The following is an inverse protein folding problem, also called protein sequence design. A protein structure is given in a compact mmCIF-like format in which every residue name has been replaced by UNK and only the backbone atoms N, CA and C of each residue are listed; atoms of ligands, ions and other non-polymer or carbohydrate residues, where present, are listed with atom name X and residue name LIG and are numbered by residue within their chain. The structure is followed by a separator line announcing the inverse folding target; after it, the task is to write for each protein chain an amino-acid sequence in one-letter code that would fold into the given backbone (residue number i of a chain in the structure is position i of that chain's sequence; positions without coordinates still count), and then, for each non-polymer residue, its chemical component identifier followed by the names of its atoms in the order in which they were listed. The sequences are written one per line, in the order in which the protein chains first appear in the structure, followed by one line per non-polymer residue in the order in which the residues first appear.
data_IF_159590991351
#
_entry.id   IF_159590991351
#
_cell.length_a   1.000
_cell.length_b   1.000
_cell.length_c   1.000
_cell.angle_alpha   90.00
_cell.angle_beta   90.00
_cell.angle_gamma   90.00
#
_symmetry.space_group_name_H-M   'P 1'
#
loop_
_entity.id
_entity.type
_entity.pdbx_description
1 polymer ?
#
# COMPACT_ATOMS: atom_id res chain seq x y z
N UNK A 1 6.07 -12.34 -5.65
CA UNK A 1 7.51 -11.86 -5.11
C UNK A 1 8.31 -12.97 -4.73
N UNK A 2 7.60 -14.08 -3.58
CA UNK A 2 8.31 -15.18 -3.29
C UNK A 2 8.18 -16.32 -4.17
N UNK A 3 7.33 -16.74 -5.26
CA UNK A 3 6.90 -17.24 -6.48
C UNK A 3 8.27 -17.17 -7.41
N UNK A 4 8.40 -15.91 -7.15
CA UNK A 4 9.66 -15.34 -8.66
C UNK A 4 10.82 -15.44 -7.78
N UNK A 5 11.33 -16.02 -7.25
CA UNK A 5 12.55 -16.20 -6.09
C UNK A 5 13.04 -14.94 -5.30
N UNK A 6 12.02 -13.73 -5.39
CA UNK A 6 12.76 -13.03 -4.16
C UNK A 6 12.67 -13.42 -2.74
N UNK A 7 13.20 -12.58 -2.22
CA UNK A 7 13.68 -12.82 -0.72
C UNK A 7 12.65 -11.56 -0.27
N UNK A 8 11.47 -12.64 1.01
CA UNK A 8 10.71 -11.27 1.13
C UNK A 8 10.47 -10.78 3.00
N UNK A 9 10.07 -9.66 2.82
CA UNK A 9 10.33 -9.16 4.44
C UNK A 9 8.27 -8.82 4.65
N UNK A 10 8.11 -9.58 5.88
CA UNK A 10 6.42 -8.91 6.14
C UNK A 10 7.03 -7.90 7.18
N UNK A 11 6.23 -7.18 7.21
CA UNK A 11 6.32 -5.97 8.22
C UNK A 11 4.78 -5.73 8.93
N UNK A 12 4.35 -5.69 10.34
CA UNK A 12 3.53 -5.63 10.73
C UNK A 12 2.97 -5.24 11.83
N UNK A 13 2.71 -4.39 12.50
CA UNK A 13 2.27 -3.97 13.84
C UNK A 13 2.45 -5.08 14.87
N UNK A 14 1.58 -6.02 14.31
CA UNK A 14 1.54 -7.74 14.62
C UNK A 14 2.75 -7.98 14.00
N UNK A 15 3.55 -8.31 14.85
CA UNK A 15 4.93 -9.07 14.63
C UNK A 15 4.94 -10.92 14.57
N UNK A 16 3.58 -11.65 15.79
CA UNK A 16 3.19 -12.60 15.74
C UNK A 16 2.94 -12.98 14.73
N UNK A 17 1.95 -12.05 13.93
CA UNK A 17 1.17 -12.70 12.61
C UNK A 17 2.25 -12.19 11.38
N UNK A 18 3.24 -11.64 11.14
CA UNK A 18 4.21 -11.00 10.28
C UNK A 18 4.93 -12.35 10.29
N UNK A 19 5.45 -13.22 11.25
CA UNK A 19 6.45 -14.32 11.56
C UNK A 19 5.79 -15.61 10.88
N UNK A 20 4.44 -15.34 11.58
CA UNK A 20 3.65 -16.71 11.50
C UNK A 20 3.27 -16.59 9.74
N UNK A 21 3.05 -15.47 9.05
CA UNK A 21 3.16 -15.88 7.14
C UNK A 21 4.17 -15.57 7.36
N UNK A 22 5.31 -15.24 7.35
CA UNK A 22 6.33 -15.48 6.72
C UNK A 22 6.91 -17.05 6.50
N UNK A 23 6.64 -17.72 7.58
CA UNK A 23 7.00 -18.81 8.20
C UNK A 23 5.99 -20.06 7.26
N UNK A 24 5.04 -19.63 6.88
CA UNK A 24 4.15 -20.09 5.49
C UNK A 24 4.25 -19.96 4.32
N UNK A 25 5.33 -18.99 3.93
CA UNK A 25 5.64 -18.95 2.78
C UNK A 25 7.27 -19.50 2.98
N UNK A 26 7.97 -20.07 3.92
CA UNK A 26 9.55 -20.20 4.18
C UNK A 26 9.32 -20.47 5.58
N UNK A 27 9.74 -22.04 5.68
CA UNK A 27 9.09 -22.74 7.45
C UNK A 27 10.80 -22.23 7.81
N UNK A 28 11.93 -22.49 6.75
CA UNK A 28 13.62 -22.86 6.95
C UNK A 28 13.83 -21.49 7.45
N UNK A 29 12.93 -20.15 7.08
CA UNK A 29 13.56 -18.66 7.19
C UNK A 29 14.78 -18.48 6.23
N UNK A 30 15.19 -19.27 5.28
CA UNK A 30 16.14 -18.92 4.52
C UNK A 30 15.72 -17.34 3.61
N UNK A 31 14.79 -17.21 2.88
CA UNK A 31 14.16 -16.04 2.14
C UNK A 31 12.72 -15.80 2.73
N UNK A 32 11.99 -15.54 3.86
CA UNK A 32 11.39 -14.93 3.86
C UNK A 32 11.64 -14.70 5.56
N UNK A 33 10.92 -13.70 6.00
CA UNK A 33 11.28 -12.96 7.65
C UNK A 33 9.73 -12.25 7.78
N UNK A 34 9.28 -12.44 9.54
CA UNK A 34 8.81 -11.23 9.88
C UNK A 34 9.19 -10.53 10.35
N UNK A 35 8.90 -8.76 10.45
CA UNK A 35 9.58 -8.11 11.21
C UNK A 35 8.38 -7.24 12.16
N UNK A 36 8.33 -7.08 12.87
CA UNK A 36 7.19 -6.51 13.91
C UNK A 36 7.94 -4.80 13.52
N UNK A 37 6.65 -4.27 13.17
CA UNK A 37 7.12 -2.37 12.63
C UNK A 37 5.90 -1.73 12.96
N UNK A 38 6.20 -0.98 14.06
CA UNK A 38 5.10 -0.20 13.38
C UNK A 38 5.63 1.23 12.64
N UNK A 39 4.60 1.65 11.51
CA UNK A 39 5.08 2.63 10.45
C UNK A 39 5.08 4.00 10.96
N UNK A 40 4.47 4.13 12.43
CA UNK A 40 4.39 5.93 12.75
C UNK A 40 5.06 5.64 13.30
N UNK A 41 6.25 4.79 13.84
CA UNK A 41 7.66 5.20 14.93
C UNK A 41 8.85 4.87 14.11
N UNK A 42 9.50 6.09 14.06
CA UNK A 42 10.87 6.44 13.20
C UNK A 42 12.00 4.91 13.74
N UNK A 43 11.67 4.83 14.92
CA UNK A 43 13.05 3.92 15.61
C UNK A 43 12.86 2.62 15.20
N UNK A 44 11.57 2.27 15.19
CA UNK A 44 11.26 0.98 14.46
C UNK A 44 10.80 0.75 13.19
N UNK A 45 11.26 2.17 12.46
CA UNK A 45 11.27 2.04 11.12
C UNK A 45 12.21 1.43 10.25
N UNK A 46 13.67 2.44 11.14
CA UNK A 46 14.66 2.43 11.06
C UNK A 46 15.37 0.79 11.10
N UNK A 47 14.99 0.40 12.06
CA UNK A 47 15.48 -1.26 12.80
C UNK A 47 15.30 -1.95 12.24
N UNK A 48 13.73 -1.84 12.02
CA UNK A 48 13.40 -2.92 10.94
C UNK A 48 13.67 -3.21 9.62
N UNK A 49 14.23 -1.92 9.29
CA UNK A 49 14.72 -1.69 7.57
C UNK A 49 16.18 -2.16 7.98
N UNK A 50 17.16 -1.55 8.85
CA UNK A 50 18.26 -1.94 8.79
C UNK A 50 18.21 -3.89 8.94
N UNK A 51 17.69 -4.41 9.57
CA UNK A 51 17.49 -5.43 10.07
C UNK A 51 16.96 -6.07 8.68
N UNK A 52 16.84 -6.11 8.06
CA UNK A 52 15.95 -6.76 6.49
C UNK A 52 17.29 -6.56 5.47
N UNK A 53 17.90 -5.42 6.13
CA UNK A 53 18.76 -5.25 4.64
C UNK A 53 20.32 -6.12 5.27
N UNK A 54 20.45 -5.54 6.43
CA UNK A 54 21.72 -6.90 7.27
C UNK A 54 20.93 -8.37 6.54
N UNK A 55 19.95 -8.51 6.51
CA UNK A 55 19.51 -10.60 6.51
C UNK A 55 19.97 -10.60 5.29
N UNK A 56 19.64 -10.05 4.13
CA UNK A 56 19.08 -10.07 2.77
C UNK A 56 20.24 -9.28 1.98
N UNK A 57 20.62 -8.52 2.44
CA UNK A 57 22.15 -7.87 1.75
C UNK A 57 21.78 -6.79 1.16
N UNK A 58 20.82 -5.83 1.42
CA UNK A 58 19.81 -4.87 0.86
C UNK A 58 18.11 -5.46 0.72
N UNK A 59 17.96 -3.76 0.23
CA UNK A 59 16.54 -3.44 -0.08
C UNK A 59 16.43 -3.53 -1.72
N UNK A 60 15.68 -3.90 -2.55
CA UNK A 60 15.63 -3.78 -4.20
C UNK A 60 14.12 -2.91 -3.98
N UNK A 61 12.81 -3.92 -3.58
CA UNK A 61 11.93 -3.39 -3.65
C UNK A 61 11.04 -3.28 -1.84
N UNK A 62 10.35 -1.81 -2.07
CA UNK A 62 9.67 -1.62 -1.04
C UNK A 62 8.34 -1.40 -1.49
N UNK A 63 6.69 -2.39 -0.63
CA UNK A 63 5.76 -1.91 -0.67
C UNK A 63 5.60 -1.16 0.32
N UNK A 64 4.82 0.00 0.39
CA UNK A 64 4.38 0.90 1.30
C UNK A 64 3.14 0.32 1.22
N UNK A 65 2.50 -0.37 2.34
CA UNK A 65 0.88 -0.86 1.94
C UNK A 65 0.18 -0.73 3.42
N UNK A 66 0.63 -0.26 4.46
CA UNK A 66 0.40 -0.14 5.98
C UNK A 66 -0.87 0.80 5.64
N UNK A 67 -1.96 0.87 5.86
CA UNK A 67 -3.24 1.29 6.23
C UNK A 67 -4.22 0.85 7.03
N UNK A 68 -5.14 2.23 7.25
CA UNK A 68 -6.76 1.33 7.90
C UNK A 68 -7.60 2.71 7.03
N UNK A 69 -8.90 1.97 7.54
CA UNK A 69 -10.20 2.67 7.30
C UNK A 69 -11.21 3.21 8.39
N UNK A 70 -11.19 4.61 8.45
CA UNK A 70 -12.13 5.14 8.77
C UNK A 70 -13.57 5.86 8.65
N UNK A 71 -14.95 5.02 8.72
CA UNK A 71 -15.62 5.92 7.88
C UNK A 71 -16.45 6.77 8.63
N UNK A 72 -17.05 8.24 8.36
CA UNK A 72 -17.66 8.79 9.15
C UNK A 72 -17.96 10.32 8.03
N UNK A 73 -18.95 10.91 8.40
CA UNK A 73 -19.14 12.61 8.03
C UNK A 73 -17.83 13.26 8.21
N UNK A 74 -17.48 14.24 7.43
CA UNK A 74 -16.30 15.23 7.53
C UNK A 74 -17.05 16.22 8.74
N UNK A 75 -18.03 16.35 9.12
CA UNK A 75 -18.35 17.47 10.64
C UNK A 75 -18.06 17.00 11.59
N UNK A 76 -18.64 15.25 11.67
CA UNK A 76 -18.54 15.24 12.88
C UNK A 76 -17.31 13.74 12.98
N UNK A 77 -16.33 13.72 11.69
CA UNK A 77 -14.96 13.06 12.04
C UNK A 77 -13.99 13.47 13.22
N UNK A 78 -13.87 12.94 14.42
CA UNK A 78 -13.03 12.92 15.09
C UNK A 78 -11.57 13.06 14.65
N UNK A 79 -11.31 14.37 15.46
CA UNK A 79 -9.55 15.01 14.86
C UNK A 79 -8.31 14.00 15.23
N UNK A 80 -8.75 13.12 16.45
CA UNK A 80 -7.87 12.02 16.37
C UNK A 80 -7.91 11.17 15.68
N UNK A 81 -8.28 10.28 14.72
CA UNK A 81 -9.36 9.63 14.16
C UNK A 81 -8.29 10.18 12.72
N UNK A 82 -8.51 11.65 12.21
CA UNK A 82 -8.01 12.14 11.06
C UNK A 82 -6.55 12.15 11.21
N UNK A 83 -6.04 12.49 12.77
CA UNK A 83 -4.43 12.24 12.90
C UNK A 83 -3.77 11.06 12.46
N UNK A 84 -4.67 9.84 13.16
CA UNK A 84 -4.12 8.50 13.56
C UNK A 84 -4.13 8.19 11.85
N UNK A 85 -5.17 8.31 10.66
CA UNK A 85 -5.23 7.44 10.08
C UNK A 85 -4.26 8.38 8.96
N UNK A 86 -3.66 9.58 8.70
CA UNK A 86 -2.53 10.03 8.26
C UNK A 86 -1.38 9.81 8.58
N UNK A 87 -1.14 9.59 9.94
CA UNK A 87 0.02 9.33 9.97
C UNK A 87 1.05 7.86 9.63
N UNK A 88 -0.44 6.88 9.74
CA UNK A 88 -0.39 5.87 9.33
C UNK A 88 -0.02 5.89 8.09
N UNK A 89 -0.99 6.05 6.94
CA UNK A 89 -0.58 6.11 5.30
C UNK A 89 0.16 6.95 4.91
N UNK A 90 0.79 8.48 5.45
CA UNK A 90 1.14 9.57 4.52
C UNK A 90 3.06 9.75 5.59
N UNK A 91 2.89 9.58 7.27
CA UNK A 91 4.17 9.36 7.76
C UNK A 91 4.59 8.44 7.97
N UNK A 92 3.56 7.33 7.90
CA UNK A 92 4.51 5.71 7.53
C UNK A 92 5.09 5.27 5.98
N UNK A 93 4.11 6.05 5.44
CA UNK A 93 4.61 6.05 4.28
C UNK A 93 6.26 6.86 3.74
N UNK A 94 6.17 8.05 4.31
CA UNK A 94 7.51 8.95 4.23
C UNK A 94 8.71 7.82 4.84
N UNK A 95 8.41 7.69 6.15
CA UNK A 95 9.34 6.46 7.29
C UNK A 95 9.75 5.81 6.27
N UNK A 96 9.18 4.74 6.08
CA UNK A 96 9.61 3.70 5.18
C UNK A 96 10.37 4.08 3.56
N UNK A 97 9.57 5.06 3.66
CA UNK A 97 10.70 5.06 1.75
C UNK A 97 12.01 5.63 2.28
N UNK A 98 11.84 6.46 3.16
CA UNK A 98 13.41 7.41 3.51
C UNK A 98 14.07 6.30 3.93
N UNK A 99 14.16 5.17 4.80
CA UNK A 99 14.94 4.48 5.00
C UNK A 99 15.35 3.23 4.14
N UNK A 100 14.42 2.83 3.65
CA UNK A 100 14.43 1.69 2.26
C UNK A 100 15.52 2.76 1.59
N UNK A 101 15.50 3.72 1.00
CA UNK A 101 15.83 4.79 0.24
C UNK A 101 17.44 5.11 -0.09
N UNK A 102 17.97 4.82 1.86
CA UNK A 102 19.18 5.27 2.11
C UNK A 102 19.73 3.69 1.54
N UNK A 103 19.35 2.30 1.98
CA UNK A 103 19.85 1.07 1.57
C UNK A 103 20.00 1.27 0.15
N UNK A 104 19.18 1.48 -0.90
CA UNK A 104 18.61 1.46 -2.34
C UNK A 104 19.97 2.36 -2.99
N UNK A 105 20.20 3.73 -2.25
CA UNK A 105 21.30 4.96 -2.99
C UNK A 105 22.62 4.02 -2.70
N UNK A 106 23.27 3.61 -1.09
CA UNK A 106 24.29 3.29 -1.29
C UNK A 106 24.90 1.76 -1.68
N UNK A 107 23.62 0.81 -1.78
CA UNK A 107 23.90 -0.67 -2.92
C UNK A 107 24.38 0.14 -4.34
N UNK A 108 23.75 0.80 -4.60
CA UNK A 108 24.23 1.44 -6.04
C UNK A 108 23.34 0.33 -7.85
N UNK A 109 22.32 -0.18 -7.20
CA UNK A 109 21.72 -1.59 -8.14
C UNK A 109 20.55 -0.77 -8.47
N UNK A 110 19.94 0.46 -7.94
CA UNK A 110 18.99 0.74 -7.98
C UNK A 110 17.86 0.50 -7.24
N UNK A 111 16.04 0.44 -7.57
CA UNK A 111 15.41 -0.13 -6.89
C UNK A 111 13.89 0.25 -7.06
N UNK A 112 12.38 -0.13 -6.41
CA UNK A 112 11.68 0.17 -7.01
C UNK A 112 10.89 0.31 -5.54
N UNK A 113 10.26 1.48 -6.02
CA UNK A 113 9.32 1.91 -4.18
C UNK A 113 7.41 2.31 -4.95
N UNK A 114 6.72 0.94 -4.37
CA UNK A 114 5.30 0.95 -4.74
C UNK A 114 4.68 1.32 -3.83
N UNK A 115 3.74 2.65 -4.05
CA UNK A 115 2.74 3.11 -2.82
C UNK A 115 1.31 2.29 -2.98
N UNK A 116 0.58 1.56 -2.19
CA UNK A 116 -0.63 1.37 -2.03
C UNK A 116 -1.63 2.40 -1.84
N UNK A 117 -1.77 2.68 -3.28
CA UNK A 117 -2.95 3.96 -3.44
C UNK A 117 -4.62 3.47 -3.55
N UNK A 118 -5.01 3.61 -4.36
CA UNK A 118 -6.68 3.44 -4.44
C UNK A 118 -6.99 4.10 -5.39
N UNK A 119 -7.98 3.98 -6.30
CA UNK A 119 -8.96 4.75 -7.23
C UNK A 119 -9.22 6.58 -6.43
N UNK A 120 -9.24 5.98 -4.76
CA UNK A 120 -9.98 7.30 -4.34
C UNK A 120 -7.70 7.99 -4.38
N UNK A 121 -7.02 7.81 -4.83
CA UNK A 121 -5.98 8.66 -5.15
C UNK A 121 -6.26 9.62 -6.68
N UNK A 122 -7.26 9.22 -7.14
CA UNK A 122 -8.05 10.01 -8.68
C UNK A 122 -9.04 10.83 -8.19
N UNK A 123 -10.30 10.27 -7.30
CA UNK A 123 -11.58 10.76 -7.21
C UNK A 123 -11.68 10.73 -5.70
N UNK A 124 -12.68 10.89 -5.35
CA UNK A 124 -13.40 10.88 -3.99
C UNK A 124 -14.65 10.26 -3.65
N UNK A 125 -14.68 9.53 -2.26
CA UNK A 125 -15.75 9.06 -1.86
C UNK A 125 -16.35 10.23 -0.59
N UNK A 126 -17.89 9.63 -0.19
CA UNK A 126 -18.43 10.52 1.13
C UNK A 126 -17.45 9.52 2.11
N UNK A 127 -18.17 10.15 3.26
CA UNK A 127 -17.44 9.59 4.53
C UNK A 127 -15.98 8.95 4.35
N UNK A 128 -14.76 9.58 3.39
CA UNK A 128 -13.80 8.73 3.63
C UNK A 128 -13.04 9.99 3.45
N UNK A 129 -13.09 11.10 3.99
CA UNK A 129 -11.95 12.43 4.66
C UNK A 129 -10.40 12.45 4.32
N UNK A 130 -10.38 11.58 5.60
CA UNK A 130 -8.67 11.50 5.46
C UNK A 130 -7.64 10.22 4.68
N UNK A 131 -8.56 9.42 4.43
CA UNK A 131 -8.36 8.12 3.52
C UNK A 131 -8.26 8.96 2.35
N UNK A 132 -8.94 9.80 1.52
CA UNK A 132 -9.18 9.83 0.42
C UNK A 132 -7.67 10.94 0.16
N UNK A 133 -7.29 11.82 1.31
CA UNK A 133 -6.66 13.06 1.38
C UNK A 133 -5.23 12.48 1.68
N UNK A 134 -5.29 10.97 2.16
CA UNK A 134 -4.11 10.16 2.29
C UNK A 134 -3.24 9.63 1.16
N UNK A 135 -4.15 9.69 0.16
CA UNK A 135 -4.16 8.51 -1.24
C UNK A 135 -3.84 8.95 -2.20
N UNK A 136 -4.60 10.46 -2.50
CA UNK A 136 -4.09 11.98 -3.06
C UNK A 136 -2.63 11.87 -2.65
N UNK A 137 -2.48 12.28 -1.32
CA UNK A 137 -0.82 12.65 -1.16
C UNK A 137 0.21 11.64 -1.38
N UNK A 138 0.05 10.13 -1.33
CA UNK A 138 0.84 9.52 -1.52
C UNK A 138 1.13 9.36 -3.17
N UNK A 139 0.60 9.73 -4.48
CA UNK A 139 0.86 10.15 -5.65
C UNK A 139 1.51 11.05 -5.75
N UNK A 140 1.44 12.41 -4.60
CA UNK A 140 2.35 13.41 -4.17
C UNK A 140 3.89 12.85 -4.49
N UNK A 141 3.95 11.91 -3.40
CA UNK A 141 5.14 11.23 -2.45
C UNK A 141 6.11 10.65 -3.54
N UNK A 142 5.09 9.90 -4.15
CA UNK A 142 6.03 9.27 -5.50
C UNK A 142 6.21 9.88 -6.55
N UNK A 143 5.83 10.59 -6.74
CA UNK A 143 6.90 11.44 -7.77
C UNK A 143 7.72 12.50 -7.62
N UNK A 144 7.56 12.94 -6.21
CA UNK A 144 8.90 13.43 -5.71
C UNK A 144 10.16 12.20 -5.73
N UNK A 145 9.52 11.22 -5.25
CA UNK A 145 10.81 9.94 -4.61
C UNK A 145 11.25 9.41 -6.26
N UNK A 146 10.49 9.63 -7.49
CA UNK A 146 10.84 9.26 -8.75
C UNK A 146 11.77 10.73 -9.45
N UNK A 147 11.32 11.67 -9.16
CA UNK A 147 12.48 12.52 -9.49
C UNK A 147 13.52 12.14 -8.71
N UNK A 148 13.83 12.53 -7.02
CA UNK A 148 15.26 11.83 -6.78
C UNK A 148 15.68 10.97 -7.02
N UNK A 149 14.96 9.49 -7.07
CA UNK A 149 15.56 8.61 -7.13
C UNK A 149 16.32 8.33 -8.61
N UNK A 150 16.03 8.76 -9.43
CA UNK A 150 16.11 8.63 -10.69
C UNK A 150 17.95 8.78 -10.83
N UNK A 151 18.68 9.88 -10.10
CA UNK A 151 20.31 9.90 -10.26
C UNK A 151 20.65 8.16 -9.73
N UNK A 152 19.77 7.93 -9.01
CA UNK A 152 20.48 6.43 -8.06
C UNK A 152 19.81 5.15 -9.00
N UNK A 153 19.19 5.23 -10.24
CA UNK A 153 18.16 4.18 -10.87
C UNK A 153 17.11 3.56 -9.83
N UNK A 154 16.71 4.63 -9.23
CA UNK A 154 14.87 3.53 -8.21
C UNK A 154 14.14 4.92 -8.92
N UNK A 155 12.74 3.62 -9.14
CA UNK A 155 11.87 3.82 -9.70
C UNK A 155 10.57 4.09 -8.78
N UNK A 156 9.66 4.76 -8.79
CA UNK A 156 8.63 5.05 -7.84
C UNK A 156 7.19 4.90 -8.58
N UNK A 157 6.44 4.30 -8.17
CA UNK A 157 4.85 4.26 -9.16
C UNK A 157 3.97 3.92 -7.67
N UNK A 158 2.85 4.42 -7.83
CA UNK A 158 1.49 3.96 -7.29
C UNK A 158 0.30 2.96 -7.81
N UNK A 159 -0.06 1.87 -7.02
CA UNK A 159 -1.20 1.25 -7.60
C UNK A 159 -2.13 1.77 -6.97
N UNK A 160 -3.58 1.83 -7.66
CA UNK A 160 -4.47 2.04 -7.44
C UNK A 160 -5.66 1.44 -7.88
N UNK A 161 -5.81 0.29 -6.68
CA UNK A 161 -7.16 -0.39 -7.04
C UNK A 161 -8.42 0.24 -6.81
N UNK A 162 -9.22 -0.40 -7.39
CA UNK A 162 -10.57 -0.42 -7.07
C UNK A 162 -11.01 -0.94 -5.76
N UNK A 163 -12.30 -1.74 -5.74
CA UNK A 163 -12.44 -2.29 -4.01
C UNK A 163 -11.83 -3.68 -4.44
N UNK A 164 -11.13 -3.96 -3.59
CA UNK A 164 -10.46 -5.62 -2.92
C UNK A 164 -11.14 -6.14 -2.08
N UNK A 165 -12.16 -7.20 -2.28
CA UNK A 165 -12.47 -8.06 -1.27
C UNK A 165 -11.61 -8.50 -0.13
N UNK A 166 -11.56 -7.72 0.71
CA UNK A 166 -10.42 -8.24 1.93
C UNK A 166 -10.78 -7.71 3.21
N UNK A 167 -10.64 -8.39 4.13
CA UNK A 167 -10.98 -7.90 5.85
C UNK A 167 -11.69 -6.61 6.14
N UNK A 168 -10.44 -5.42 5.17
CA UNK A 168 -11.13 -4.38 5.37
C UNK A 168 -12.17 -3.78 4.85
N UNK A 169 -11.97 -4.36 3.78
CA UNK A 169 -13.70 -4.08 2.74
C UNK A 169 -14.89 -4.81 3.15
N UNK A 170 -14.91 -5.84 3.90
CA UNK A 170 -15.61 -6.60 4.48
C UNK A 170 -16.29 -5.74 5.82
N UNK A 171 -15.44 -5.39 6.23
CA UNK A 171 -15.91 -4.42 7.69
C UNK A 171 -16.28 -3.27 7.22
N UNK A 172 -16.32 -2.50 6.05
CA UNK A 172 -17.02 -1.61 5.64
C UNK A 172 -18.01 -1.73 4.72
N UNK A 173 -18.84 -2.98 4.83
CA UNK A 173 -19.80 -2.88 4.53
C UNK A 173 -20.98 -3.02 5.11
N UNK A 174 -21.14 -3.25 6.33
CA UNK A 174 -22.26 -2.91 6.93
C UNK A 174 -21.89 -1.45 8.20
N UNK A 175 -20.90 -0.91 7.61
CA UNK A 175 -20.60 0.77 8.39
C UNK A 175 -20.98 1.34 7.29
N UNK A 176 -21.07 1.16 5.90
CA UNK A 176 -21.50 1.89 5.23
C UNK A 176 -23.68 1.80 4.79
N UNK A 177 -23.69 0.62 5.16
CA UNK A 177 -24.63 0.08 5.32
C UNK A 177 -25.99 0.81 6.22
N UNK A 178 -25.26 1.12 7.55
CA UNK A 178 -25.55 1.71 8.94
C UNK A 178 -25.63 3.42 8.95
N UNK A 179 -24.50 3.54 7.90
CA UNK A 179 -24.47 5.15 8.10
C UNK A 179 -25.72 5.80 6.54
N UNK A 180 -25.35 5.08 5.46
CA UNK A 180 -26.80 5.13 4.26
C UNK A 180 -27.64 4.42 4.65
N UNK A 181 -28.46 4.23 5.62
CA UNK A 181 -29.61 3.74 5.94
C UNK A 181 -30.36 2.89 4.60
N UNK A 182 -28.91 1.87 4.01
CA UNK A 182 -29.21 1.04 2.77
C UNK A 182 -29.01 -0.06 3.52
N UNK A 183 -29.20 -1.98 2.75
CA UNK A 183 -29.22 -2.99 2.39
C UNK A 183 -27.31 -3.32 2.50
N UNK A 184 -26.90 -4.21 2.93
CA UNK A 184 -25.24 -4.44 2.83
C UNK A 184 -25.62 -5.07 1.13
N UNK A 185 -26.29 -5.70 0.73
CA UNK A 185 -26.20 -6.00 -0.29
C UNK A 185 -26.53 -4.74 -1.41
N UNK A 186 -27.07 -3.72 -1.45
CA UNK A 186 -27.07 -2.33 -1.91
C UNK A 186 -26.01 -1.74 -1.87
N UNK A 187 -24.96 -1.56 -0.74
CA UNK A 187 -23.92 -1.24 -1.03
C UNK A 187 -23.32 -1.95 -1.69
N UNK A 188 -23.10 -3.13 -1.61
CA UNK A 188 -22.28 -4.10 -2.73
C UNK A 188 -22.31 -3.48 -3.90
N UNK A 189 -23.48 -3.53 -4.63
CA UNK A 189 -23.82 -3.38 -5.91
C UNK A 189 -24.19 -2.01 -6.34
N UNK A 190 -24.45 -1.26 -5.65
CA UNK A 190 -25.06 0.08 -5.84
C UNK A 190 -24.63 1.00 -4.96
N UNK A 191 -23.13 0.90 -4.30
CA UNK A 191 -22.21 1.79 -3.68
C UNK A 191 -20.78 1.66 -4.26
N UNK A 192 -20.23 -0.21 -3.99
CA UNK A 192 -18.97 -0.61 -4.48
C UNK A 192 -18.67 -0.87 -5.58
N UNK A 193 -19.74 -1.45 -6.38
CA UNK A 193 -19.44 -2.06 -7.68
C UNK A 193 -20.39 -1.12 -8.93
N UNK A 194 -20.96 -0.50 -8.67
CA UNK A 194 -21.55 0.07 -9.42
C UNK A 194 -20.83 1.02 -10.66
N UNK A 195 -19.94 1.54 -10.53
CA UNK A 195 -19.00 1.93 -11.73
C UNK A 195 -18.04 0.93 -12.25
N UNK A 196 -18.09 -0.28 -12.25
CA UNK A 196 -17.23 -1.34 -12.24
C UNK A 196 -17.67 -1.56 -13.70
N UNK A 197 -17.44 -1.89 -14.72
CA UNK A 197 -17.56 -2.98 -16.01
C UNK A 197 -18.42 -3.80 -16.24
N UNK A 198 -17.93 -4.99 -15.07
CA UNK A 198 -17.78 -5.83 -15.06
C UNK A 198 -18.82 -6.45 -13.46
N UNK A 199 -19.09 -5.47 -12.42
CA UNK A 199 -19.67 -5.94 -11.36
C UNK A 199 -18.83 -6.87 -10.75
N UNK A 200 -17.54 -6.77 -10.63
CA UNK A 200 -16.59 -7.54 -10.16
C UNK A 200 -15.71 -6.85 -9.22
N UNK A 201 -15.36 -7.49 -7.44
CA UNK A 201 -14.27 -7.17 -7.20
C UNK A 201 -12.64 -7.07 -8.06
N UNK A 202 -12.52 -6.30 -7.24
CA UNK A 202 -10.38 -6.31 -8.10
C UNK A 202 -9.89 -7.74 -6.87
N UNK A 203 -9.08 -8.69 -7.24
CA UNK A 203 -8.98 -9.42 -6.42
C UNK A 203 -7.60 -8.99 -5.79
N UNK A 204 -7.07 -9.92 -4.73
CA UNK A 204 -5.69 -9.71 -3.99
C UNK A 204 -4.70 -10.05 -5.07
N UNK A 205 -4.27 -10.72 -6.01
CA UNK A 205 -3.85 -11.58 -7.04
C UNK A 205 -3.83 -10.55 -8.53
N UNK A 206 -4.69 -9.84 -8.65
CA UNK A 206 -4.26 -8.78 -9.85
C UNK A 206 -3.29 -7.45 -9.20
N UNK A 207 -4.10 -7.09 -7.62
CA UNK A 207 -2.77 -6.06 -7.24
C UNK A 207 -1.34 -6.57 -7.26
N UNK A 208 -1.25 -8.06 -6.56
CA UNK A 208 -0.31 -8.23 -6.66
C UNK A 208 0.75 -8.62 -7.85
N UNK A 209 0.22 -9.00 -9.13
CA UNK A 209 0.14 -9.17 -10.33
C UNK A 209 0.57 -7.91 -10.94
N UNK A 210 0.49 -6.73 -10.65
CA UNK A 210 0.63 -5.49 -11.31
C UNK A 210 2.50 -4.95 -10.29
N UNK A 211 2.21 -5.31 -8.54
CA UNK A 211 3.45 -4.87 -8.15
C UNK A 211 4.35 -6.06 -8.58
N UNK A 212 4.34 -6.71 -9.07
CA UNK A 212 5.45 -7.79 -9.57
C UNK A 212 5.90 -6.77 -10.50
N UNK A 213 5.09 -6.55 -11.63
CA UNK A 213 5.10 -5.96 -13.27
C UNK A 213 5.94 -4.83 -12.86
N UNK A 214 5.47 -4.29 -12.19
CA UNK A 214 6.09 -2.64 -11.60
C UNK A 214 7.85 -2.84 -10.89
N UNK A 215 7.58 -3.49 -10.29
CA UNK A 215 9.02 -4.04 -9.34
C UNK A 215 10.00 -4.61 -10.73
N UNK A 216 9.77 -5.81 -11.42
CA UNK A 216 10.29 -6.19 -12.04
C UNK A 216 10.46 -5.54 -13.37
N UNK A 217 10.06 -4.26 -13.93
CA UNK A 217 9.79 -3.31 -15.41
C UNK A 217 11.94 -2.75 -15.13
N UNK A 218 12.34 -3.61 -16.19
CA UNK A 218 13.82 -3.53 -16.90
C UNK A 218 14.52 -2.22 -16.98
N UNK A 219 13.47 -0.83 -17.33
CA UNK A 219 14.40 0.43 -17.24
C UNK A 219 13.32 1.15 -16.55
N UNK A 220 13.80 2.91 -16.23
CA UNK A 220 13.68 3.56 -15.51
C UNK A 220 12.42 4.28 -16.60
N UNK A 221 12.08 3.80 -17.80
CA UNK A 221 10.70 4.03 -18.47
C UNK A 221 9.40 4.46 -17.69
N UNK A 222 9.08 3.24 -16.98
CA UNK A 222 7.86 3.87 -15.95
C UNK A 222 8.17 3.65 -14.40
N UNK A 223 8.32 5.19 -14.44
CA UNK A 223 8.66 5.72 -12.95
C UNK A 223 7.33 6.63 -12.39
N UNK A 224 7.24 7.52 -11.64
CA UNK A 224 6.21 8.55 -11.03
C UNK A 224 4.60 8.32 -11.87
N UNK A 225 4.20 6.78 -11.99
CA UNK A 225 3.13 6.80 -12.84
C UNK A 225 2.23 6.40 -11.55
N UNK A 226 0.68 6.23 -11.56
CA UNK A 226 -0.48 5.86 -10.65
C UNK A 226 -1.20 5.15 -11.49
N UNK A 227 -0.92 3.55 -11.54
CA UNK A 227 -1.66 2.45 -12.19
C UNK A 227 -2.76 2.11 -11.89
N UNK A 228 -3.99 2.33 -12.82
CA UNK A 228 -5.18 2.05 -11.94
C UNK A 228 -5.41 0.30 -12.12
N UNK A 229 -6.15 -0.09 -11.32
CA UNK A 229 -6.87 -1.83 -11.22
C UNK A 229 -7.70 -1.43 -10.82
N UNK A 230 -9.20 -1.72 -11.40
CA UNK A 230 -10.35 -1.30 -10.95
C UNK A 230 -11.92 -1.56 -11.60
N UNK A 231 -11.66 -3.14 -12.60
CA UNK A 231 -12.44 -3.22 -13.40
C UNK A 231 -13.23 -2.13 -14.18
N UNK A 232 -12.33 -0.99 -14.57
CA UNK A 232 -12.96 0.20 -15.31
C UNK A 232 -13.72 1.08 -14.28
N UNK A 233 -13.81 0.85 -12.77
CA UNK A 233 -14.63 2.16 -11.87
C UNK A 233 -13.96 3.43 -12.53
N UNK A 234 -12.35 3.61 -12.96
CA UNK A 234 -11.89 4.79 -12.73
C UNK A 234 -11.23 4.75 -13.86
N UNK A 235 -11.38 5.56 -15.20
CA UNK A 235 -10.69 5.49 -16.43
C UNK A 235 -9.87 6.64 -16.39
N UNK A 236 -8.26 6.84 -16.94
CA UNK A 236 -7.81 8.24 -17.37
C UNK A 236 -7.79 8.57 -18.78
#
# INVERSE_FOLDING_TARGET
FFADGARIAIADLNGEAARSTAAEFDPDGLRAMGVQMDVTDEAQVDAGIDAVAGKFGGIDVLVSNAGIQIVAPIETFAFADWRKLLSIHLDGAFLTTRACLRHMYAQGRGGSVIYMGSVHSKEASKLKAPYVTAKHGLVGLAKVVAKEGAAHGVRSNVICPGFVRTPLVEKQIPEQAKELGISEDDVIHNVMLKDTVDGEFTTVDDVARTAVFLAGFPTNALTGQSVVVSHGWFMQ
#
